data_IF_556314212678
#
_entry.id   IF_556314212678
#
_cell.length_a   1.000
_cell.length_b   1.000
_cell.length_c   1.000
_cell.angle_alpha   90.00
_cell.angle_beta   90.00
_cell.angle_gamma   90.00
#
_symmetry.space_group_name_H-M   'P 1'
#
loop_
_entity.id
_entity.type
_entity.pdbx_description
1 polymer ?
#
# COMPACT_ATOMS: atom_id res chain seq x y z
N UNK A 1 -16.52 -16.05 63.38
CA UNK A 1 -16.59 -16.48 61.91
C UNK A 1 -17.14 -16.60 60.84
N UNK A 2 -18.32 -17.02 61.22
CA UNK A 2 -19.51 -17.44 59.85
C UNK A 2 -19.64 -15.83 59.44
N UNK A 3 -20.07 -14.70 60.33
CA UNK A 3 -20.34 -13.34 59.81
C UNK A 3 -19.41 -12.66 59.05
N UNK A 4 -17.58 -12.34 59.17
CA UNK A 4 -17.05 -12.45 57.80
C UNK A 4 -16.50 -13.01 57.21
N UNK A 5 -17.25 -14.51 57.07
CA UNK A 5 -17.33 -15.17 55.46
C UNK A 5 -18.53 -15.04 54.57
N UNK A 6 -19.70 -14.42 55.05
CA UNK A 6 -20.40 -13.86 54.09
C UNK A 6 -20.38 -12.42 53.65
N UNK A 7 -19.97 -11.63 54.01
CA UNK A 7 -19.05 -10.21 53.85
C UNK A 7 -18.73 -10.34 53.05
N UNK A 8 -17.44 -11.08 52.83
CA UNK A 8 -16.72 -11.50 52.04
C UNK A 8 -17.36 -11.63 50.65
N UNK A 9 -17.78 -12.76 50.80
CA UNK A 9 -18.80 -13.11 49.68
C UNK A 9 -19.50 -12.21 49.01
N UNK A 10 -20.29 -11.58 49.92
CA UNK A 10 -21.19 -10.23 49.40
C UNK A 10 -20.67 -9.06 48.49
N UNK A 11 -19.22 -9.06 49.21
CA UNK A 11 -18.27 -7.96 48.55
C UNK A 11 -17.51 -8.75 47.23
N UNK A 12 -17.43 -9.94 47.11
CA UNK A 12 -17.09 -10.37 46.11
C UNK A 12 -18.42 -10.73 44.94
N UNK A 13 -19.20 -10.92 45.41
CA UNK A 13 -20.38 -10.49 44.21
C UNK A 13 -20.92 -9.63 43.52
N UNK A 14 -20.62 -8.32 44.69
CA UNK A 14 -20.50 -7.08 44.23
C UNK A 14 -19.74 -6.67 42.70
N UNK A 15 -18.55 -6.68 43.41
CA UNK A 15 -17.37 -6.71 42.20
C UNK A 15 -17.39 -7.93 41.36
N UNK A 16 -18.08 -8.99 41.03
CA UNK A 16 -18.71 -9.66 39.70
C UNK A 16 -19.53 -8.89 39.27
N UNK A 17 -21.09 -8.29 39.60
CA UNK A 17 -21.63 -7.61 39.43
C UNK A 17 -21.71 -6.37 38.71
N UNK A 18 -20.24 -5.75 39.75
CA UNK A 18 -20.19 -4.75 38.72
C UNK A 18 -19.15 -4.41 37.32
N UNK A 19 -18.10 -5.60 37.21
CA UNK A 19 -17.26 -5.61 36.08
C UNK A 19 -18.58 -6.59 35.11
N UNK A 20 -19.35 -7.32 35.26
CA UNK A 20 -20.46 -7.75 34.36
C UNK A 20 -21.18 -6.51 33.67
N UNK A 21 -21.46 -5.48 34.64
CA UNK A 21 -21.95 -4.26 34.12
C UNK A 21 -21.61 -3.75 33.20
N UNK A 22 -20.24 -3.18 34.16
CA UNK A 22 -19.03 -2.88 32.97
C UNK A 22 -18.71 -3.55 31.21
N UNK A 23 -18.61 -4.79 31.46
CA UNK A 23 -18.61 -5.44 30.61
C UNK A 23 -19.98 -5.49 29.12
N UNK A 24 -20.87 -5.17 30.01
CA UNK A 24 -21.97 -5.31 28.82
C UNK A 24 -22.83 -3.80 28.75
N UNK A 25 -22.17 -2.60 29.25
CA UNK A 25 -21.70 -1.46 28.79
C UNK A 25 -20.80 -0.96 27.80
N UNK A 26 -19.44 -1.82 28.12
CA UNK A 26 -18.50 -1.10 26.91
C UNK A 26 -18.24 -1.61 25.62
N UNK A 27 -18.96 -3.24 26.08
CA UNK A 27 -17.84 -4.24 24.36
C UNK A 27 -19.29 -4.06 24.02
N UNK A 28 -20.73 -3.34 23.90
CA UNK A 28 -21.56 -2.99 22.79
C UNK A 28 -21.18 -1.76 22.43
N UNK A 29 -20.36 -0.88 23.13
CA UNK A 29 -19.99 0.34 22.40
C UNK A 29 -18.89 0.08 21.78
N UNK A 30 -17.91 -0.70 21.86
CA UNK A 30 -16.69 -1.07 20.80
C UNK A 30 -16.99 -1.35 20.06
N UNK A 31 -17.87 -2.77 20.20
CA UNK A 31 -18.50 -3.12 18.34
C UNK A 31 -19.28 -1.94 17.53
N UNK A 32 -20.05 -1.53 17.68
CA UNK A 32 -21.04 -0.04 17.32
C UNK A 32 -19.78 0.46 17.14
N UNK A 33 -18.97 0.99 17.82
CA UNK A 33 -17.83 2.28 17.25
C UNK A 33 -17.17 1.30 16.27
N UNK A 34 -16.37 0.05 15.84
CA UNK A 34 -15.98 -0.42 15.03
C UNK A 34 -16.85 -1.06 13.74
N UNK A 35 -17.79 -0.75 13.96
CA UNK A 35 -19.02 -1.28 12.83
C UNK A 35 -19.20 0.21 12.44
N UNK A 36 -19.62 0.93 13.03
CA UNK A 36 -19.49 2.91 12.35
C UNK A 36 -18.63 2.73 11.44
N UNK A 37 -16.95 2.65 12.13
CA UNK A 37 -15.91 2.67 11.57
C UNK A 37 -15.44 2.09 10.28
N UNK A 38 -15.79 0.71 9.95
CA UNK A 38 -16.03 -0.31 9.03
C UNK A 38 -17.35 0.16 7.70
N UNK A 39 -18.07 1.02 8.44
CA UNK A 39 -19.21 1.11 7.31
C UNK A 39 -19.00 3.09 6.76
N UNK A 40 -18.37 3.59 7.35
CA UNK A 40 -17.31 4.57 6.87
C UNK A 40 -16.07 4.47 5.90
N UNK A 41 -15.18 4.03 6.11
CA UNK A 41 -14.67 3.21 5.47
C UNK A 41 -15.19 2.97 4.31
N UNK A 42 -15.86 1.72 4.22
CA UNK A 42 -17.01 1.28 3.14
C UNK A 42 -17.50 2.19 2.32
N UNK A 43 -18.33 3.44 2.47
CA UNK A 43 -18.73 4.17 2.42
C UNK A 43 -18.28 5.37 1.56
N UNK A 44 -16.71 5.57 1.57
CA UNK A 44 -15.82 6.39 0.87
C UNK A 44 -15.80 5.96 -0.39
N UNK A 45 -16.15 4.80 -1.14
CA UNK A 45 -16.48 4.37 -2.27
C UNK A 45 -17.60 4.61 -2.43
N UNK A 46 -17.82 6.31 -2.34
CA UNK A 46 -19.06 6.65 -3.55
C UNK A 46 -18.57 7.21 -4.70
N UNK A 47 -20.11 6.89 -5.86
CA UNK A 47 -19.84 6.68 -6.97
C UNK A 47 -19.08 8.23 -7.86
N UNK A 48 -19.26 9.66 -6.98
CA UNK A 48 -17.97 10.62 -6.85
C UNK A 48 -17.00 10.32 -7.23
N UNK A 49 -15.92 9.46 -6.48
CA UNK A 49 -15.16 8.90 -6.18
C UNK A 49 -14.57 7.61 -7.37
N UNK A 50 -15.25 7.47 -8.43
CA UNK A 50 -15.41 6.73 -9.20
C UNK A 50 -15.31 7.80 -10.88
N UNK A 51 -15.94 8.27 -10.86
CA UNK A 51 -15.85 9.63 -11.78
C UNK A 51 -14.94 10.07 -11.62
N UNK A 52 -14.32 10.47 -10.68
CA UNK A 52 -13.06 10.92 -10.10
C UNK A 52 -12.00 10.41 -10.56
N UNK A 53 -11.82 9.02 -10.20
CA UNK A 53 -10.83 7.88 -10.78
C UNK A 53 -10.66 7.83 -12.14
N UNK A 54 -12.16 7.87 -13.00
CA UNK A 54 -12.40 7.15 -14.28
C UNK A 54 -11.42 8.91 -14.64
N UNK A 55 -12.15 10.21 -14.48
CA UNK A 55 -11.51 11.56 -15.05
C UNK A 55 -10.11 11.39 -14.80
N UNK A 56 -9.07 10.64 -14.22
CA UNK A 56 -7.59 10.58 -14.02
C UNK A 56 -7.03 9.73 -14.72
N UNK A 57 -7.96 8.99 -15.72
CA UNK A 57 -7.16 7.93 -16.85
C UNK A 57 -7.34 8.92 -18.02
N UNK A 58 -5.88 8.78 -18.34
CA UNK A 58 -5.70 9.30 -19.28
C UNK A 58 -5.14 8.21 -20.56
N UNK A 59 -5.84 7.79 -21.33
CA UNK A 59 -5.63 6.51 -22.31
C UNK A 59 -4.38 6.87 -23.21
N UNK A 60 -4.16 8.11 -23.66
CA UNK A 60 -3.15 8.47 -24.35
C UNK A 60 -1.99 8.35 -23.80
N UNK A 61 -1.76 8.37 -22.42
CA UNK A 61 -0.05 8.25 -21.76
C UNK A 61 0.22 6.78 -21.96
N UNK A 62 -0.28 5.94 -22.67
CA UNK A 62 -0.02 4.43 -22.97
C UNK A 62 -0.19 3.88 -24.65
N UNK A 63 -0.18 5.17 -24.72
CA UNK A 63 -1.00 5.31 -26.80
C UNK A 63 0.57 4.41 -27.22
N UNK A 64 0.40 3.60 -28.49
CA UNK A 64 1.45 3.07 -28.91
C UNK A 64 2.29 3.80 -29.57
N UNK A 65 1.42 4.46 -30.42
CA UNK A 65 2.22 5.53 -31.34
C UNK A 65 1.95 7.35 -31.25
N UNK A 66 1.88 7.73 -30.06
CA UNK A 66 2.28 8.22 -29.64
C UNK A 66 3.86 8.69 -29.24
N UNK A 67 4.26 10.59 -29.74
CA UNK A 67 5.21 10.66 -28.87
C UNK A 67 5.40 11.09 -27.66
N UNK A 68 4.82 11.77 -26.75
CA UNK A 68 3.87 11.66 -25.79
C UNK A 68 3.67 10.47 -24.87
N UNK A 69 3.84 9.38 -25.28
CA UNK A 69 3.14 8.25 -24.52
C UNK A 69 4.46 7.51 -23.52
N UNK A 70 4.35 7.37 -22.23
CA UNK A 70 5.36 6.90 -21.57
C UNK A 70 5.79 5.39 -22.02
N UNK A 71 5.60 4.86 -23.01
CA UNK A 71 4.87 3.47 -23.91
C UNK A 71 5.77 3.28 -24.62
N UNK A 72 6.00 4.42 -25.78
CA UNK A 72 7.19 4.44 -27.22
C UNK A 72 8.08 4.79 -26.86
N UNK A 73 9.01 5.11 -26.01
CA UNK A 73 10.31 4.40 -25.52
C UNK A 73 10.80 3.60 -25.35
N UNK A 74 9.87 2.70 -24.90
CA UNK A 74 9.82 1.30 -24.02
C UNK A 74 9.73 0.60 -25.37
N UNK A 75 9.60 0.82 -26.41
CA UNK A 75 9.25 -0.44 -27.08
C UNK A 75 10.05 -0.67 -28.19
N UNK A 76 11.69 -0.69 -27.96
CA UNK A 76 12.64 -1.18 -28.02
C UNK A 76 13.52 -2.38 -27.90
N UNK A 77 13.83 -3.63 -29.03
CA UNK A 77 14.54 -4.24 -28.53
C UNK A 77 15.62 -3.73 -27.05
N UNK A 78 15.31 -4.33 -26.03
CA UNK A 78 16.10 -3.97 -24.49
C UNK A 78 17.20 -4.92 -24.53
N UNK A 79 17.65 -6.32 -24.71
CA UNK A 79 18.60 -7.41 -24.48
C UNK A 79 19.70 -6.61 -23.26
N UNK A 80 19.91 -7.58 -22.39
CA UNK A 80 20.90 -6.95 -21.15
C UNK A 80 22.37 -6.79 -21.92
N UNK A 81 22.91 -5.69 -21.58
CA UNK A 81 24.33 -5.63 -21.98
C UNK A 81 23.84 -4.72 -23.24
N UNK A 82 22.86 -4.60 -24.20
CA UNK A 82 22.63 -3.95 -25.04
C UNK A 82 22.89 -1.82 -25.03
N UNK A 83 23.12 -1.25 -25.71
CA UNK A 83 22.77 0.39 -26.00
C UNK A 83 21.41 0.80 -25.58
N UNK A 84 20.19 -0.06 -26.28
CA UNK A 84 19.01 0.02 -25.97
C UNK A 84 18.39 0.14 -25.21
N UNK A 85 19.05 -1.43 -23.97
CA UNK A 85 18.68 -1.47 -22.53
C UNK A 85 19.12 -0.40 -21.92
N UNK A 86 19.67 0.53 -22.42
CA UNK A 86 20.60 1.68 -21.26
C UNK A 86 19.47 2.61 -21.56
N UNK A 87 19.43 2.98 -22.82
CA UNK A 87 18.11 4.13 -23.32
C UNK A 87 17.19 3.65 -22.58
N UNK A 88 16.53 2.75 -22.07
CA UNK A 88 15.47 2.55 -21.45
C UNK A 88 15.65 2.60 -19.97
N UNK A 89 16.74 2.09 -19.83
CA UNK A 89 17.30 2.30 -18.20
C UNK A 89 17.18 3.90 -17.55
N UNK A 90 17.91 4.68 -18.50
CA UNK A 90 17.97 6.18 -18.57
C UNK A 90 16.49 6.74 -18.74
N UNK A 91 15.94 6.41 -19.18
CA UNK A 91 14.32 6.59 -19.34
C UNK A 91 13.97 6.91 -18.38
N UNK A 92 13.45 5.20 -17.75
CA UNK A 92 12.79 5.29 -16.62
C UNK A 92 13.47 5.96 -15.21
N UNK A 93 14.76 5.97 -15.34
CA UNK A 93 15.28 6.71 -14.21
C UNK A 93 15.13 8.20 -14.02
N UNK A 94 15.03 8.98 -15.42
CA UNK A 94 14.94 10.42 -15.75
C UNK A 94 13.28 10.90 -15.28
N UNK A 95 12.39 9.43 -16.04
CA UNK A 95 10.75 9.77 -15.60
C UNK A 95 10.14 9.84 -14.15
N UNK A 96 11.19 8.56 -13.27
CA UNK A 96 10.72 9.03 -12.01
C UNK A 96 11.74 9.89 -10.83
N UNK A 97 12.66 10.55 -11.56
CA UNK A 97 13.15 11.74 -11.31
C UNK A 97 12.90 13.08 -11.10
N UNK A 98 11.96 13.05 -12.20
CA UNK A 98 11.35 14.25 -12.28
C UNK A 98 9.64 14.28 -11.86
N UNK A 99 9.46 13.09 -11.60
CA UNK A 99 8.47 13.25 -10.72
C UNK A 99 8.81 13.32 -8.67
N UNK A 100 7.97 13.93 -8.07
CA UNK A 100 8.04 14.57 -6.80
C UNK A 100 8.17 13.26 -5.78
N UNK A 101 8.76 13.17 -4.57
CA UNK A 101 8.81 12.53 -3.51
C UNK A 101 8.82 10.97 -3.82
N UNK A 102 9.99 10.58 -5.45
CA UNK A 102 10.25 9.54 -5.66
C UNK A 102 12.14 9.74 -5.34
N UNK A 103 12.37 8.36 -4.30
CA UNK A 103 13.99 7.47 -4.45
C UNK A 103 13.90 6.76 -5.11
N UNK A 104 15.52 7.54 -6.43
CA UNK A 104 15.22 6.16 -7.16
C UNK A 104 16.87 5.56 -7.21
N UNK A 105 16.97 4.30 -6.53
CA UNK A 105 18.15 3.89 -6.75
C UNK A 105 18.53 2.79 -7.56
N UNK A 106 19.76 2.04 -7.53
CA UNK A 106 20.48 1.28 -8.98
C UNK A 106 20.77 0.08 -7.89
N UNK A 107 20.65 -0.91 -8.63
CA UNK A 107 21.29 -2.40 -8.07
C UNK A 107 21.76 -3.21 -9.10
N UNK A 108 23.02 -2.57 -9.26
CA UNK A 108 23.80 -3.07 -10.45
C UNK A 108 25.14 -4.65 -10.31
N UNK A 109 24.63 -5.55 -10.48
CA UNK A 109 25.26 -6.42 -10.45
C UNK A 109 25.78 -7.45 -11.67
N UNK A 110 26.67 -8.46 -11.65
CA UNK A 110 27.48 -9.26 -13.07
C UNK A 110 26.89 -10.87 -12.12
N UNK A 111 26.27 -11.50 -13.33
CA UNK A 111 25.96 -12.88 -13.24
C UNK A 111 26.12 -13.39 -14.40
N UNK A 112 26.43 -15.02 -14.02
CA UNK A 112 26.73 -15.91 -15.56
C UNK A 112 25.69 -16.13 -16.12
N UNK A 113 25.67 -16.42 -17.16
CA UNK A 113 24.74 -16.86 -18.36
C UNK A 113 25.00 -17.98 -19.16
N UNK A 114 24.44 -18.32 -19.88
CA UNK A 114 24.23 -19.62 -20.54
C UNK A 114 25.43 -18.58 -22.11
N UNK A 115 24.92 -17.03 -22.07
CA UNK A 115 25.58 -16.32 -23.17
C UNK A 115 26.91 -15.68 -23.06
N UNK A 116 27.26 -16.08 -21.87
CA UNK A 116 28.60 -15.60 -20.66
C UNK A 116 28.42 -14.67 -19.59
N UNK A 117 29.26 -14.06 -18.88
CA UNK A 117 29.02 -12.93 -17.78
C UNK A 117 28.09 -11.25 -18.25
N UNK A 118 26.89 -11.14 -18.21
CA UNK A 118 26.57 -10.35 -17.97
C UNK A 118 26.28 -9.46 -17.05
N UNK A 119 25.98 -8.49 -16.95
CA UNK A 119 25.87 -7.06 -16.27
C UNK A 119 24.37 -6.59 -15.93
N UNK A 120 23.74 -6.62 -15.26
CA UNK A 120 22.42 -6.48 -14.90
C UNK A 120 21.93 -5.13 -13.83
N UNK A 121 20.74 -4.56 -13.96
CA UNK A 121 20.53 -2.76 -13.50
C UNK A 121 19.52 -2.87 -13.04
N UNK A 122 18.51 -3.37 -12.29
CA UNK A 122 17.46 -3.51 -11.24
C UNK A 122 17.53 -1.52 -10.70
N UNK A 123 15.82 -1.37 -11.43
CA UNK A 123 15.39 0.09 -11.15
C UNK A 123 14.55 0.14 -9.95
N UNK A 124 15.04 0.85 -8.40
CA UNK A 124 14.42 0.31 -7.47
C UNK A 124 13.92 2.05 -7.11
N UNK A 125 12.30 2.24 -7.53
CA UNK A 125 12.22 3.68 -7.05
C UNK A 125 10.87 3.44 -6.24
N UNK A 126 11.53 4.25 -5.02
CA UNK A 126 10.92 3.91 -4.16
C UNK A 126 10.10 5.65 -3.74
N UNK A 127 8.64 5.80 -3.15
CA UNK A 127 7.87 6.78 -3.06
C UNK A 127 8.03 7.16 -1.39
N UNK A 128 8.49 8.05 -0.58
CA UNK A 128 8.04 8.21 0.62
C UNK A 128 7.14 9.02 0.30
N UNK A 129 5.66 8.77 1.20
CA UNK A 129 4.28 9.74 1.21
C UNK A 129 4.38 10.60 2.19
#
# INVERSE_FOLDING_TARGET
>A
MIQTITIARNRQARRWALLLCLLITLYPHIILSRLIHYTRFHSQSTESNLHKIASLSQPSTLAIQSESSYLTPLLIPRVSGTENNTKVQEYIKSTFKSLKSWVVSLDTFTADTPLGTKNFTNIIATKDP
#
